data_IF_031520485541
#
_entry.id   IF_031520485541
#
_cell.length_a   1.000
_cell.length_b   1.000
_cell.length_c   1.000
_cell.angle_alpha   90.00
_cell.angle_beta   90.00
_cell.angle_gamma   90.00
#
_symmetry.space_group_name_H-M   'P 1'
#
loop_
_entity.id
_entity.type
_entity.pdbx_description
1 polymer ?
#
# COMPACT_ATOMS: atom_id res chain seq x y z
N UNK A 1 50.89 10.42 24.71
CA UNK A 1 49.90 11.27 24.20
C UNK A 1 49.03 11.05 24.26
N UNK A 2 48.03 10.35 24.53
CA UNK A 2 46.85 10.12 25.00
C UNK A 2 45.61 10.88 23.94
N UNK A 3 45.32 10.95 22.66
CA UNK A 3 44.53 11.99 21.95
C UNK A 3 43.46 11.62 22.68
N UNK A 4 42.49 12.43 23.46
CA UNK A 4 40.88 12.41 23.40
C UNK A 4 40.11 12.17 22.26
N UNK A 5 39.16 11.33 21.72
CA UNK A 5 38.55 10.88 21.03
C UNK A 5 36.84 11.76 21.23
N UNK A 6 36.38 12.37 20.09
CA UNK A 6 34.64 12.90 20.61
C UNK A 6 34.08 14.11 20.81
N UNK A 7 34.08 15.08 19.69
CA UNK A 7 32.77 15.64 19.75
C UNK A 7 32.07 15.50 18.05
N UNK A 8 32.88 15.07 17.57
CA UNK A 8 32.30 15.34 16.14
C UNK A 8 30.99 14.06 15.87
N UNK A 9 30.99 12.68 16.43
CA UNK A 9 30.19 12.12 16.79
C UNK A 9 28.52 12.03 16.76
N UNK A 10 28.27 13.07 17.53
CA UNK A 10 27.67 13.57 18.59
C UNK A 10 26.64 14.58 17.55
N UNK A 11 27.20 15.48 17.01
CA UNK A 11 26.10 16.45 15.32
C UNK A 11 25.53 15.69 14.49
N UNK A 12 25.78 14.21 14.21
CA UNK A 12 24.98 13.23 12.95
C UNK A 12 23.89 13.03 13.77
N UNK A 13 23.12 12.89 14.56
CA UNK A 13 22.42 12.11 14.91
C UNK A 13 20.67 13.01 15.29
N UNK A 14 21.40 14.81 14.94
CA UNK A 14 19.82 15.19 15.08
C UNK A 14 19.28 15.52 14.08
N UNK A 15 19.94 15.22 12.85
CA UNK A 15 19.38 15.67 11.28
C UNK A 15 17.96 14.14 11.01
N UNK A 16 18.35 13.26 11.53
CA UNK A 16 17.12 11.99 11.40
C UNK A 16 15.48 12.18 11.75
N UNK A 17 15.42 13.10 12.21
CA UNK A 17 14.08 13.18 13.40
C UNK A 17 13.05 13.80 12.20
N UNK A 18 13.54 14.46 11.41
CA UNK A 18 12.70 15.25 10.44
C UNK A 18 12.49 14.89 8.92
N UNK A 19 12.83 13.61 8.56
CA UNK A 19 12.57 13.21 7.60
C UNK A 19 11.18 11.65 7.58
N UNK A 20 10.21 11.49 8.64
CA UNK A 20 9.46 10.82 9.08
C UNK A 20 8.63 11.42 8.03
N UNK A 21 8.28 10.68 6.97
CA UNK A 21 6.82 11.30 5.99
C UNK A 21 5.75 10.66 7.16
N UNK A 22 4.25 11.78 6.92
CA UNK A 22 3.30 11.42 7.54
C UNK A 22 3.04 9.57 6.98
N UNK A 23 2.72 8.75 7.96
CA UNK A 23 2.29 7.94 7.91
C UNK A 23 0.74 7.90 7.63
N UNK A 24 0.57 6.92 6.39
CA UNK A 24 -1.03 7.20 6.40
C UNK A 24 -1.72 6.91 7.51
N UNK A 25 -3.02 7.38 7.70
CA UNK A 25 -4.04 7.11 8.54
C UNK A 25 -4.63 5.30 8.48
N UNK A 26 -4.04 4.44 9.17
CA UNK A 26 -4.46 3.00 9.24
C UNK A 26 -5.84 3.00 9.50
N UNK A 27 -6.72 3.79 10.15
CA UNK A 27 -8.25 3.89 10.32
C UNK A 27 -9.23 4.03 9.07
N UNK A 28 -8.82 4.48 7.95
CA UNK A 28 -9.62 4.55 7.04
C UNK A 28 -10.11 2.93 6.49
N UNK A 29 -11.50 2.83 6.57
CA UNK A 29 -11.99 1.47 5.97
C UNK A 29 -11.29 1.20 4.60
N UNK A 30 -11.22 -0.35 4.64
CA UNK A 30 -10.56 -0.96 3.25
C UNK A 30 -11.27 -0.45 2.50
N UNK A 31 -10.48 -0.26 1.00
CA UNK A 31 -11.16 0.04 -0.35
C UNK A 31 -11.05 -1.39 -1.11
N UNK A 32 -12.31 -2.18 -1.79
CA UNK A 32 -12.46 -3.18 -2.39
C UNK A 32 -12.21 -2.07 -3.99
N UNK A 33 -11.79 -2.42 -4.59
CA UNK A 33 -11.57 -2.34 -6.14
C UNK A 33 -12.56 -3.69 -7.00
N UNK A 34 -13.55 -2.95 -7.77
CA UNK A 34 -13.97 -4.62 -9.19
C UNK A 34 -13.62 -4.07 -10.36
N UNK A 35 -12.18 -4.44 -10.67
CA UNK A 35 -11.68 -4.75 -11.70
C UNK A 35 -12.33 -5.23 -12.88
N UNK A 36 -13.00 -4.42 -14.01
CA UNK A 36 -13.76 -4.81 -15.32
C UNK A 36 -12.55 -5.85 -16.13
N UNK A 37 -11.22 -4.87 -16.21
CA UNK A 37 -10.10 -5.32 -16.64
C UNK A 37 -9.14 -5.29 -15.51
N UNK A 38 -7.72 -5.88 -15.46
CA UNK A 38 -6.72 -5.65 -14.60
C UNK A 38 -5.58 -5.82 -15.32
N UNK A 39 -4.46 -4.77 -15.93
CA UNK A 39 -3.00 -5.03 -16.15
C UNK A 39 -2.21 -4.30 -14.35
N UNK A 40 -1.83 -5.61 -14.44
CA UNK A 40 -0.89 -5.85 -12.94
C UNK A 40 0.55 -5.98 -13.56
N UNK A 41 0.43 -5.57 -14.67
CA UNK A 41 2.24 -5.59 -15.16
C UNK A 41 2.85 -6.79 -15.03
N UNK A 42 2.38 -8.28 -14.41
CA UNK A 42 2.83 -9.41 -13.81
C UNK A 42 2.78 -10.70 -14.69
N UNK A 43 1.35 -10.18 -15.62
CA UNK A 43 0.40 -11.26 -16.20
C UNK A 43 0.61 -11.01 -17.81
N UNK A 44 1.03 -11.93 -18.42
CA UNK A 44 0.82 -11.89 -19.66
C UNK A 44 -0.26 -11.19 -20.20
N UNK A 45 -1.69 -11.09 -20.01
CA UNK A 45 -2.69 -10.74 -20.30
C UNK A 45 -3.48 -10.44 -19.19
N UNK A 46 -4.37 -8.99 -19.76
CA UNK A 46 -5.17 -9.04 -18.92
C UNK A 46 -6.42 -9.36 -18.42
N UNK A 47 -6.44 -9.04 -17.47
CA UNK A 47 -7.38 -10.38 -16.55
C UNK A 47 -8.26 -9.66 -15.90
N UNK A 48 -9.48 -10.24 -16.39
CA UNK A 48 -11.15 -9.98 -16.06
C UNK A 48 -12.04 -10.06 -14.81
N UNK A 49 -12.67 -10.00 -14.25
CA UNK A 49 -13.22 -10.25 -12.55
C UNK A 49 -12.29 -10.34 -11.48
N UNK A 50 -11.42 -9.44 -11.50
CA UNK A 50 -10.52 -9.38 -10.78
C UNK A 50 -11.00 -8.31 -9.70
N UNK A 51 -10.57 -9.08 -8.37
CA UNK A 51 -11.03 -7.69 -7.16
C UNK A 51 -9.77 -7.54 -6.17
N UNK A 52 -9.38 -6.30 -6.16
CA UNK A 52 -8.32 -5.71 -5.30
C UNK A 52 -8.49 -5.02 -4.03
N UNK A 53 -8.04 -5.15 -2.93
CA UNK A 53 -8.40 -5.03 -1.81
C UNK A 53 -7.13 -4.03 -1.11
N UNK A 54 -7.26 -2.84 -0.98
CA UNK A 54 -6.65 -1.96 -0.35
C UNK A 54 -6.83 -2.07 1.35
N UNK A 55 -5.68 -1.93 2.17
CA UNK A 55 -5.82 -1.33 3.48
C UNK A 55 -4.44 -0.84 3.76
N UNK A 56 -5.16 0.76 3.79
CA UNK A 56 -4.11 2.38 3.97
C UNK A 56 -3.68 2.36 1.91
N UNK A 57 -2.12 2.32 2.58
CA UNK A 57 -1.73 2.67 1.12
C UNK A 57 -1.19 1.05 0.35
N UNK A 58 -1.52 -0.13 0.98
CA UNK A 58 -0.93 -1.03 0.08
C UNK A 58 -2.05 -2.11 -0.27
N UNK A 59 -1.53 -2.70 -0.89
CA UNK A 59 -2.60 -3.71 -1.79
C UNK A 59 -2.56 -5.43 -0.98
N UNK A 60 -3.41 -5.26 0.07
CA UNK A 60 -3.48 -6.68 0.94
C UNK A 60 -4.09 -8.43 -0.12
N UNK A 61 -4.80 -7.75 -0.93
CA UNK A 61 -5.01 -8.92 -2.23
C UNK A 61 -5.00 -8.45 -3.55
N UNK A 62 -4.63 -9.80 -4.98
CA UNK A 62 -5.71 -8.96 -5.97
C UNK A 62 -5.93 -11.13 -5.78
N UNK A 63 -7.07 -11.13 -6.72
CA UNK A 63 -7.21 -11.76 -7.08
C UNK A 63 -8.47 -12.10 -7.30
N UNK A 64 -9.60 -13.44 -7.59
CA UNK A 64 -10.98 -13.49 -8.40
C UNK A 64 -12.26 -12.75 -7.13
N UNK A 65 -12.50 -12.14 -7.73
CA UNK A 65 -13.71 -10.75 -7.03
C UNK A 65 -14.44 -12.20 -6.01
N UNK A 66 -14.84 -12.68 -6.14
CA UNK A 66 -15.78 -13.58 -5.21
C UNK A 66 -14.74 -13.38 -4.10
N UNK A 67 -13.61 -14.08 -4.17
CA UNK A 67 -12.63 -14.56 -2.64
C UNK A 67 -11.89 -13.27 -2.38
N UNK A 68 -12.26 -12.34 -3.05
CA UNK A 68 -11.42 -11.04 -2.39
C UNK A 68 -12.50 -10.14 -1.90
N UNK A 69 -13.87 -10.25 -2.20
CA UNK A 69 -14.63 -9.85 -1.31
C UNK A 69 -15.40 -10.17 -0.17
N UNK A 70 -14.84 -11.67 -0.65
CA UNK A 70 -15.35 -12.31 1.10
C UNK A 70 -14.20 -11.74 2.05
N UNK A 71 -12.82 -11.45 1.50
CA UNK A 71 -12.33 -10.66 2.93
C UNK A 71 -12.22 -9.01 3.00
N UNK A 72 -13.35 -8.56 2.17
CA UNK A 72 -13.55 -7.31 1.99
C UNK A 72 -14.63 -6.86 2.95
N UNK A 73 -14.62 -7.29 4.19
CA UNK A 73 -15.24 -6.82 5.35
C UNK A 73 -15.57 -5.40 5.38
N UNK A 74 -16.34 -4.49 5.67
CA UNK A 74 -16.40 -3.05 5.92
C UNK A 74 -15.79 -2.25 5.13
N UNK A 75 -15.37 -2.51 3.83
CA UNK A 75 -14.69 -1.99 2.91
C UNK A 75 -15.38 -1.09 1.99
N UNK A 76 -14.88 0.06 1.68
CA UNK A 76 -15.74 0.84 0.93
C UNK A 76 -15.61 0.14 -0.87
N UNK A 77 -16.56 0.07 -1.42
CA UNK A 77 -16.43 -0.54 -2.75
C UNK A 77 -16.36 -0.02 -3.46
N UNK A 78 -15.17 0.29 -4.38
CA UNK A 78 -15.33 1.25 -6.15
C UNK A 78 -15.13 0.19 -7.43
N UNK A 79 -16.52 0.78 -7.75
CA UNK A 79 -17.19 -0.60 -9.49
C UNK A 79 -16.38 0.05 -10.50
N UNK A 80 -15.57 -0.81 -10.76
CA UNK A 80 -14.94 0.03 -11.85
C UNK A 80 -15.23 -1.53 -13.26
N UNK A 81 -16.06 -2.07 -12.75
CA UNK A 81 -16.46 -3.52 -13.41
C UNK A 81 -16.46 -3.41 -15.14
N UNK A 82 -16.53 -1.90 -15.85
CA UNK A 82 -16.41 -1.60 -17.36
C UNK A 82 -15.05 -0.99 -17.60
N UNK A 83 -14.08 -0.60 -16.74
CA UNK A 83 -13.21 0.08 -16.89
C UNK A 83 -11.56 -0.74 -16.49
N UNK A 84 -10.89 -0.35 -16.98
CA UNK A 84 -9.64 -0.89 -16.70
C UNK A 84 -8.72 -0.04 -15.85
N UNK A 85 -7.91 -0.66 -14.79
CA UNK A 85 -6.79 -0.86 -13.83
C UNK A 85 -5.62 -1.29 -13.76
#
# INVERSE_FOLDING_TARGET
>A
MRHSFAPIALLAVATTAWAQAPRPDSSAPPVLIKAGRLIDGRSDAPQSGVGILIDGDRIKTVGPLAEVQGQAKGARVIDLSQMTV
#
